data_IF_136680458268
#
_entry.id   IF_136680458268
#
_cell.length_a   1.000
_cell.length_b   1.000
_cell.length_c   1.000
_cell.angle_alpha   90.00
_cell.angle_beta   90.00
_cell.angle_gamma   90.00
#
_symmetry.space_group_name_H-M   'P 1'
#
loop_
_entity.id
_entity.type
_entity.pdbx_description
1 polymer ?
#
# COMPACT_ATOMS: atom_id res chain seq x y z
N UNK A 1 16.41 -26.68 -5.48
CA UNK A 1 15.06 -26.60 -4.59
C UNK A 1 15.77 -25.77 -3.65
N UNK A 2 14.67 -24.44 -3.78
CA UNK A 2 14.56 -23.16 -3.44
C UNK A 2 13.54 -23.11 -2.13
N UNK A 3 13.43 -24.26 -1.30
CA UNK A 3 12.67 -24.37 0.20
C UNK A 3 13.10 -23.27 1.05
N UNK A 4 12.72 -22.09 1.21
CA UNK A 4 12.43 -21.02 2.02
C UNK A 4 10.92 -21.34 2.88
N UNK A 5 11.48 -21.22 3.95
CA UNK A 5 10.60 -21.39 4.52
C UNK A 5 9.83 -19.91 5.18
N UNK A 6 8.53 -19.76 4.50
CA UNK A 6 7.27 -18.43 4.26
C UNK A 6 7.27 -18.38 5.75
N UNK A 7 7.77 -17.09 5.66
CA UNK A 7 7.66 -16.32 6.73
C UNK A 7 6.38 -15.90 7.72
N UNK A 8 6.41 -15.94 8.90
CA UNK A 8 5.20 -16.11 9.66
C UNK A 8 5.93 -14.80 10.92
N UNK A 9 4.80 -14.06 11.30
CA UNK A 9 4.98 -13.28 12.06
C UNK A 9 4.89 -11.58 11.85
N UNK A 10 5.16 -10.79 13.06
CA UNK A 10 4.97 -9.12 12.50
C UNK A 10 6.08 -8.78 11.37
N UNK A 11 5.58 -8.37 10.38
CA UNK A 11 6.05 -7.96 9.35
C UNK A 11 5.76 -6.12 9.35
N UNK A 12 7.10 -5.35 8.95
CA UNK A 12 7.42 -4.17 8.99
C UNK A 12 6.84 -3.90 7.27
N UNK A 13 5.20 -3.25 6.85
CA UNK A 13 4.83 -2.71 5.38
C UNK A 13 5.09 -1.71 5.25
N UNK A 14 5.81 -0.64 4.62
CA UNK A 14 5.82 0.74 3.74
C UNK A 14 5.30 0.29 2.54
N UNK A 15 4.59 1.72 1.91
CA UNK A 15 3.46 1.27 1.00
C UNK A 15 3.33 2.65 0.05
N UNK A 16 3.80 2.58 -1.23
CA UNK A 16 3.42 3.65 -1.92
C UNK A 16 2.30 3.16 -3.21
N UNK A 17 1.71 4.62 -3.45
CA UNK A 17 0.98 4.20 -5.06
C UNK A 17 1.75 5.26 -5.98
N UNK A 18 2.36 4.62 -7.02
CA UNK A 18 3.29 5.49 -7.72
C UNK A 18 2.80 5.40 -9.41
N UNK A 19 2.97 5.97 -10.38
CA UNK A 19 2.91 6.30 -11.70
C UNK A 19 3.50 4.56 -12.49
N UNK A 20 3.47 4.56 -13.12
CA UNK A 20 4.21 3.23 -13.99
C UNK A 20 5.63 3.22 -14.46
N UNK A 21 6.30 4.23 -14.31
CA UNK A 21 7.28 4.49 -13.82
C UNK A 21 8.87 4.16 -12.62
N UNK A 22 7.52 4.46 -11.78
CA UNK A 22 8.08 4.75 -9.81
C UNK A 22 8.38 5.56 -9.61
N UNK A 23 8.71 6.57 -10.38
CA UNK A 23 9.33 8.17 -9.83
C UNK A 23 8.44 9.00 -10.04
N UNK A 24 7.13 9.19 -10.09
CA UNK A 24 6.20 10.00 -9.04
C UNK A 24 5.32 9.08 -7.93
N UNK A 25 5.16 10.26 -6.81
CA UNK A 25 4.37 9.13 -5.81
C UNK A 25 3.12 9.61 -5.58
N UNK A 26 2.01 9.09 -5.61
CA UNK A 26 0.33 9.77 -5.70
C UNK A 26 0.25 9.60 -4.23
N UNK A 27 0.52 8.56 -3.46
CA UNK A 27 0.12 8.44 -1.86
C UNK A 27 1.09 7.72 -1.46
N UNK A 28 1.75 7.48 -0.37
CA UNK A 28 2.57 6.76 0.96
C UNK A 28 1.60 6.46 1.89
N UNK A 29 2.04 5.02 2.97
CA UNK A 29 0.99 4.97 4.09
C UNK A 29 1.14 5.87 4.75
N UNK A 30 2.26 6.64 5.24
CA UNK A 30 2.69 7.61 5.74
C UNK A 30 2.26 9.26 5.63
N UNK A 31 2.79 9.30 4.31
CA UNK A 31 2.90 10.89 3.77
C UNK A 31 3.87 11.03 3.31
N UNK A 32 5.00 10.16 3.49
CA UNK A 32 6.39 10.37 3.42
C UNK A 32 7.08 10.78 2.35
N UNK A 33 6.89 9.40 1.41
CA UNK A 33 7.43 9.50 0.03
C UNK A 33 7.11 9.85 -0.78
N UNK A 34 8.66 10.43 -1.77
CA UNK A 34 8.56 11.53 -2.38
C UNK A 34 9.53 11.16 -3.88
N UNK A 35 8.84 11.06 -5.05
CA UNK A 35 9.91 10.81 -6.55
C UNK A 35 9.50 9.08 -6.47
N UNK A 36 8.74 8.39 -5.99
CA UNK A 36 8.78 6.84 -5.70
C UNK A 36 9.68 5.97 -4.43
N UNK A 37 10.09 6.87 -4.04
CA UNK A 37 11.18 6.60 -2.58
C UNK A 37 10.41 5.84 -1.27
N UNK A 38 11.04 5.05 -1.00
CA UNK A 38 10.75 4.18 0.67
C UNK A 38 10.41 5.63 1.59
N UNK A 39 8.33 4.97 2.20
CA UNK A 39 8.06 5.74 3.48
C UNK A 39 8.73 5.90 4.69
N UNK A 40 8.83 6.47 5.53
CA UNK A 40 9.34 6.77 6.66
C UNK A 40 8.77 5.86 7.65
N UNK A 41 7.55 5.59 8.08
CA UNK A 41 7.62 4.73 8.94
C UNK A 41 6.52 3.94 8.44
N UNK A 42 6.41 2.73 8.83
CA UNK A 42 6.25 0.89 8.58
C UNK A 42 5.01 0.81 8.73
N UNK A 43 3.73 -0.16 8.47
CA UNK A 43 2.68 -0.20 9.14
C UNK A 43 3.19 -1.66 9.82
N UNK A 44 2.80 -2.23 10.94
CA UNK A 44 3.03 -3.51 11.29
C UNK A 44 2.16 -4.22 11.08
N UNK A 45 1.89 -5.72 10.63
CA UNK A 45 0.92 -6.53 9.92
C UNK A 45 1.65 -7.91 10.21
N UNK A 46 0.58 -8.76 10.76
CA UNK A 46 0.78 -10.17 10.89
C UNK A 46 1.08 -10.78 9.14
N UNK A 47 1.72 -11.73 9.15
CA UNK A 47 2.02 -12.27 8.29
C UNK A 47 2.11 -13.84 8.51
N UNK A 48 1.48 -14.68 8.05
CA UNK A 48 1.01 -16.06 7.85
C UNK A 48 1.41 -16.89 6.66
N UNK A 49 2.39 -17.94 6.81
CA UNK A 49 2.96 -18.61 5.69
C UNK A 49 3.37 -17.52 4.30
N UNK A 50 3.82 -16.26 4.72
CA UNK A 50 4.35 -15.30 3.24
C UNK A 50 2.87 -14.82 2.98
N UNK A 51 1.72 -14.90 2.88
CA UNK A 51 0.44 -14.21 3.19
C UNK A 51 0.38 -13.19 4.17
N UNK A 52 -0.16 -12.52 3.46
CA UNK A 52 -0.73 -10.95 4.13
C UNK A 52 -1.56 -10.21 3.88
N UNK A 53 -2.34 -9.30 4.27
CA UNK A 53 -3.47 -8.53 4.43
C UNK A 53 -3.15 -7.25 4.10
N UNK A 54 -3.38 -6.25 3.59
CA UNK A 54 -2.82 -4.73 3.79
C UNK A 54 -4.11 -4.02 3.55
N UNK A 55 -4.88 -3.66 4.61
CA UNK A 55 -5.97 -2.96 4.25
C UNK A 55 -5.54 -1.35 3.90
N UNK A 56 -5.21 -0.71 2.96
CA UNK A 56 -4.67 -0.04 2.58
C UNK A 56 -5.54 1.16 2.50
N UNK A 57 -5.07 2.30 3.27
CA UNK A 57 -5.88 3.70 3.37
C UNK A 57 -6.85 3.18 5.00
N UNK A 58 -6.68 2.32 5.56
CA UNK A 58 -7.35 2.09 6.54
C UNK A 58 -6.57 2.96 7.44
N UNK A 59 -7.59 4.51 7.98
CA UNK A 59 -6.67 5.32 8.83
C UNK A 59 -6.92 4.81 10.56
N UNK A 60 -7.56 3.66 10.78
CA UNK A 60 -7.17 3.04 11.87
C UNK A 60 -6.01 2.70 12.59
N UNK A 61 -5.42 2.21 11.27
CA UNK A 61 -4.20 1.29 11.74
C UNK A 61 -2.59 2.82 12.01
N UNK A 62 -1.92 2.44 12.84
CA UNK A 62 -1.12 3.25 12.99
C UNK A 62 -0.10 3.74 11.48
N UNK A 63 0.38 4.64 11.31
CA UNK A 63 1.07 5.16 10.24
C UNK A 63 0.11 4.77 8.65
N UNK A 64 -0.84 4.19 8.49
CA UNK A 64 -1.50 4.16 7.53
C UNK A 64 -2.47 5.52 7.27
N UNK A 65 -2.44 6.51 6.05
CA UNK A 65 -3.69 7.77 6.12
C UNK A 65 -4.63 7.14 5.15
N UNK A 66 -5.96 7.61 5.05
CA UNK A 66 -6.50 7.42 3.83
C UNK A 66 -6.08 7.74 2.65
N UNK A 67 -6.74 6.79 1.53
CA UNK A 67 -6.09 7.13 0.35
C UNK A 67 -6.81 8.14 -0.53
N UNK A 68 -6.84 9.57 -0.86
CA UNK A 68 -7.36 10.09 -1.25
C UNK A 68 -8.49 9.54 -2.77
N UNK A 69 -9.45 9.50 -3.12
CA UNK A 69 -10.02 8.84 -4.32
C UNK A 69 -9.22 9.55 -5.38
N UNK A 70 -9.17 10.64 -5.64
CA UNK A 70 -8.21 11.15 -6.44
C UNK A 70 -6.96 10.87 -6.76
N UNK A 71 -6.28 9.83 -6.71
CA UNK A 71 -5.34 8.76 -6.06
C UNK A 71 -5.59 8.23 -7.81
N UNK A 72 -6.99 7.20 -7.47
CA UNK A 72 -7.01 6.78 -8.44
C UNK A 72 -7.66 7.08 -10.09
N UNK A 73 -7.66 8.31 -10.17
CA UNK A 73 -7.82 8.99 -11.50
C UNK A 73 -6.82 9.35 -12.26
N UNK A 74 -5.59 8.65 -11.47
CA UNK A 74 -4.23 8.68 -12.37
C UNK A 74 -4.60 7.74 -13.68
N UNK A 75 -3.95 7.83 -14.97
CA UNK A 75 -3.84 6.69 -15.44
C UNK A 75 -3.37 5.15 -15.74
N UNK A 76 -2.18 5.31 -14.82
CA UNK A 76 -1.10 4.07 -14.51
C UNK A 76 -1.05 4.24 -12.77
N UNK A 77 -1.30 3.69 -12.27
CA UNK A 77 -1.43 3.29 -10.84
C UNK A 77 -0.94 2.30 -10.44
N UNK A 78 0.08 2.07 -9.65
CA UNK A 78 1.39 1.27 -8.99
C UNK A 78 1.06 0.82 -7.85
N UNK A 79 0.68 -0.16 -7.29
CA UNK A 79 1.48 -0.23 -5.23
C UNK A 79 3.07 -0.57 -5.47
N UNK A 80 3.95 -0.14 -4.69
CA UNK A 80 4.91 0.25 -4.17
C UNK A 80 4.87 -0.27 -2.66
N UNK A 81 6.05 -1.90 -3.04
CA UNK A 81 5.80 -2.44 -0.91
C UNK A 81 7.61 -2.29 -0.87
N UNK A 82 7.10 -2.55 0.06
CA UNK A 82 8.43 -2.33 1.03
C UNK A 82 8.76 -3.29 2.43
N UNK A 83 8.97 -4.26 2.20
CA UNK A 83 8.77 -5.52 3.18
C UNK A 83 9.87 -5.35 4.01
N UNK A 84 9.84 -5.23 5.72
CA UNK A 84 11.04 -6.09 6.31
C UNK A 84 10.63 -7.07 7.32
N UNK A 85 11.64 -8.10 7.39
CA UNK A 85 11.18 -9.12 8.27
C UNK A 85 11.51 -8.73 10.01
N UNK A 86 12.09 -8.00 9.92
CA UNK A 86 12.66 -7.55 11.48
C UNK A 86 14.70 -7.85 11.32
N UNK A 87 14.72 -8.58 10.38
CA UNK A 87 16.00 -9.30 10.36
C UNK A 87 17.06 -8.32 9.59
N UNK A 88 16.66 -8.31 7.73
CA UNK A 88 17.38 -8.31 6.97
C UNK A 88 17.30 -6.65 6.29
N UNK A 89 16.60 -5.92 7.23
CA UNK A 89 16.19 -4.58 6.55
C UNK A 89 14.88 -4.53 6.11
N UNK A 90 14.85 -3.83 5.46
CA UNK A 90 13.64 -3.09 4.31
C UNK A 90 14.49 -3.03 3.17
N UNK A 91 13.22 -3.77 2.32
CA UNK A 91 13.64 -4.72 0.79
C UNK A 91 11.88 -4.23 -0.09
N UNK A 92 12.09 -3.76 -1.04
CA UNK A 92 11.85 -3.17 -1.91
C UNK A 92 11.05 -4.48 -2.75
N UNK A 93 9.70 -4.62 -2.67
CA UNK A 93 9.51 -6.24 -3.48
C UNK A 93 8.81 -5.59 -4.95
N UNK A 94 9.56 -6.11 -5.87
CA UNK A 94 9.60 -6.25 -7.52
C UNK A 94 9.21 -7.31 -8.20
N UNK A 95 7.93 -6.50 -9.40
CA UNK A 95 7.95 -5.68 -9.85
C UNK A 95 6.84 -4.87 -8.82
N UNK A 96 6.73 -3.98 -9.21
CA UNK A 96 5.19 -2.69 -8.59
C UNK A 96 3.95 -2.91 -9.61
N UNK A 97 3.16 -3.65 -8.62
CA UNK A 97 1.69 -4.23 -8.96
C UNK A 97 0.99 -3.00 -9.83
N UNK A 98 0.38 -3.61 -10.93
CA UNK A 98 -0.56 -2.22 -11.35
C UNK A 98 -1.70 -2.89 -10.81
N UNK A 99 -2.87 -1.86 -10.46
CA UNK A 99 -4.19 -1.47 -10.11
C UNK A 99 -5.00 -1.48 -11.29
N UNK A 100 -5.54 -2.57 -11.73
CA UNK A 100 -5.79 -2.34 -13.22
C UNK A 100 -7.39 -2.72 -13.54
N UNK A 101 -7.89 -2.47 -11.59
CA UNK A 101 -9.52 -2.18 -11.63
C UNK A 101 -10.06 -1.98 -10.49
N UNK A 102 -10.24 -0.34 -10.09
CA UNK A 102 -11.34 -0.24 -9.10
C UNK A 102 -12.26 -0.01 -9.50
N UNK A 103 -12.96 -1.63 -9.77
CA UNK A 103 -14.23 -2.42 -9.50
C UNK A 103 -14.75 -2.26 -8.55
N UNK A 104 -16.16 -1.30 -8.25
CA UNK A 104 -16.99 -1.61 -7.14
C UNK A 104 -16.80 -1.12 -5.73
N UNK A 105 -15.23 -0.80 -4.86
CA UNK A 105 -15.21 -0.12 -3.77
C UNK A 105 -15.49 1.43 -3.17
N UNK A 106 -15.52 2.14 -4.34
CA UNK A 106 -15.04 4.05 -4.02
C UNK A 106 -16.30 4.16 -4.01
N UNK A 107 -17.67 3.99 -4.81
CA UNK A 107 -18.80 4.55 -4.55
C UNK A 107 -20.21 4.57 -3.32
N UNK A 108 -19.78 3.80 -2.67
CA UNK A 108 -20.44 4.12 -0.79
C UNK A 108 -19.70 5.10 0.14
N UNK A 109 -20.02 6.51 -0.72
CA UNK A 109 -19.30 7.78 -0.11
C UNK A 109 -19.99 9.16 -0.18
N UNK A 110 -21.19 8.75 -1.08
CA UNK A 110 -21.93 10.38 -1.57
C UNK A 110 -23.35 9.60 -1.20
N UNK A 111 -24.35 9.66 -0.44
CA UNK A 111 -25.51 10.13 -0.56
C UNK A 111 -25.25 12.28 -0.49
N UNK A 112 -25.64 12.45 -1.29
CA UNK A 112 -26.26 13.64 -0.87
C UNK A 112 -27.57 13.63 -0.51
N UNK A 113 -27.38 14.77 0.56
CA UNK A 113 -29.08 14.25 1.10
C UNK A 113 -30.11 15.06 0.31
N UNK A 114 -31.41 13.88 0.65
CA UNK A 114 -32.49 13.98 -0.04
C UNK A 114 -33.10 14.54 1.60
N UNK A 115 -33.18 16.30 1.68
CA UNK A 115 -33.84 16.57 2.50
C UNK A 115 -35.21 16.90 1.78
N UNK A 116 -36.27 16.37 1.71
CA UNK A 116 -37.62 16.92 2.11
C UNK A 116 -38.57 15.67 2.37
#
# INVERSE_FOLDING_TARGET
SSGGTPFSGTGQFKLALVNGAGNTTYWSNDGTSTAGSEPTAAVALPVVNGLYLVPMGDATLPNMTAIPATVFSNADVRVRVWFNDGVTGSQQLSPDQRITSVGYAMMAGSLPGVTA
#
